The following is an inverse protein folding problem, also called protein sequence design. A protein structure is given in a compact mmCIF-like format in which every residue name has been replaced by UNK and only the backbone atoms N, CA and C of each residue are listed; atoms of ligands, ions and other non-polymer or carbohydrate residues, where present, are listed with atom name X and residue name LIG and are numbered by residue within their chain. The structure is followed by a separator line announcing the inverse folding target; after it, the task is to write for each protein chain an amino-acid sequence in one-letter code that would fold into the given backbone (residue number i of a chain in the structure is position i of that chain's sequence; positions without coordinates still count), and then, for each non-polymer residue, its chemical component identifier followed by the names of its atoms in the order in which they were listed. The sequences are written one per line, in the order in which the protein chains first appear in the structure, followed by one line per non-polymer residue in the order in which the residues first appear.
data_IF_999263074394
#
_entry.id   IF_999263074394
#
_cell.length_a   1.000
_cell.length_b   1.000
_cell.length_c   1.000
_cell.angle_alpha   90.00
_cell.angle_beta   90.00
_cell.angle_gamma   90.00
#
_symmetry.space_group_name_H-M   'P 1'
#
loop_
_entity.id
_entity.type
_entity.pdbx_description
1 polymer ?
#
# COMPACT_ATOMS: atom_id res chain seq x y z
N UNK A 1 7.63 17.69 -79.22
CA UNK A 1 7.70 17.21 -77.15
C UNK A 1 6.23 16.36 -76.93
N UNK A 2 6.89 15.47 -76.39
CA UNK A 2 6.31 14.41 -75.50
C UNK A 2 5.44 14.32 -74.68
N UNK A 3 4.73 13.85 -74.15
CA UNK A 3 3.62 13.88 -72.75
C UNK A 3 4.25 13.70 -71.42
N UNK A 4 3.96 14.19 -70.44
CA UNK A 4 4.17 13.95 -69.26
C UNK A 4 3.53 12.72 -68.63
N UNK A 5 3.83 11.69 -67.94
CA UNK A 5 3.02 10.41 -67.28
C UNK A 5 2.40 10.98 -66.01
N UNK A 6 1.30 10.35 -65.47
CA UNK A 6 1.02 10.76 -64.41
C UNK A 6 1.57 9.30 -63.35
N UNK A 7 1.90 9.85 -62.70
CA UNK A 7 2.63 8.79 -61.30
C UNK A 7 1.15 8.53 -60.38
N UNK A 8 0.50 7.68 -60.37
CA UNK A 8 -0.22 7.24 -59.39
C UNK A 8 -0.12 6.93 -58.10
N UNK A 9 0.05 7.90 -57.22
CA UNK A 9 0.34 7.31 -55.54
C UNK A 9 -0.69 6.10 -54.77
N UNK A 10 0.28 5.04 -54.61
CA UNK A 10 -0.91 4.14 -54.11
C UNK A 10 -1.02 4.43 -52.94
N UNK A 11 -2.31 5.07 -52.32
CA UNK A 11 -2.78 4.99 -51.00
C UNK A 11 -2.73 3.88 -50.16
N UNK A 12 -1.63 3.83 -48.81
CA UNK A 12 -1.05 2.77 -48.16
C UNK A 12 -2.37 2.84 -47.37
N UNK A 13 -3.13 1.96 -46.96
CA UNK A 13 -3.80 1.37 -46.12
C UNK A 13 -3.94 1.42 -44.51
N UNK A 14 -5.00 2.59 -44.06
CA UNK A 14 -4.83 2.47 -42.90
C UNK A 14 -5.86 1.18 -42.23
N UNK A 15 -6.51 0.50 -43.11
CA UNK A 15 -7.68 -0.34 -42.53
C UNK A 15 -6.73 -1.48 -41.94
N UNK A 16 -5.78 -2.09 -42.00
CA UNK A 16 -4.98 -3.58 -42.01
C UNK A 16 -4.49 -2.95 -40.15
N UNK A 17 -4.01 -1.82 -39.61
CA UNK A 17 -3.37 -1.48 -38.64
C UNK A 17 -4.20 -1.53 -37.63
N UNK A 18 -5.46 -0.98 -37.84
CA UNK A 18 -6.78 -0.54 -36.73
C UNK A 18 -7.40 -2.06 -36.35
N UNK A 19 -7.72 -3.54 -37.44
CA UNK A 19 -7.55 -4.59 -36.41
C UNK A 19 -6.98 -5.30 -35.71
N UNK A 20 -5.71 -5.20 -36.51
CA UNK A 20 -4.02 -6.21 -35.63
C UNK A 20 -4.48 -5.96 -34.03
N UNK A 21 -5.12 -3.95 -33.67
CA UNK A 21 -4.61 -3.42 -32.10
C UNK A 21 -5.88 -4.03 -31.87
N UNK A 22 -7.20 -3.91 -32.09
CA UNK A 22 -8.43 -4.73 -31.75
C UNK A 22 -7.93 -5.83 -31.61
N UNK A 23 -7.14 -6.63 -31.66
CA UNK A 23 -6.96 -8.65 -31.74
C UNK A 23 -6.33 -8.50 -30.37
N UNK A 24 -5.42 -7.48 -29.65
CA UNK A 24 -4.86 -7.71 -28.52
C UNK A 24 -5.25 -6.49 -27.56
N UNK A 25 -5.55 -5.24 -27.97
CA UNK A 25 -5.68 -4.08 -26.84
C UNK A 25 -7.28 -3.81 -27.05
N UNK A 26 -8.12 -3.56 -26.16
CA UNK A 26 -9.37 -3.19 -25.49
C UNK A 26 -9.33 -1.74 -26.76
N UNK A 27 -8.99 -1.01 -26.41
CA UNK A 27 -8.75 0.38 -27.69
C UNK A 27 -7.27 0.98 -27.81
N UNK A 28 -7.48 2.15 -28.85
CA UNK A 28 -6.24 2.56 -28.77
C UNK A 28 -5.76 3.41 -27.46
N UNK A 29 -6.04 3.60 -26.27
CA UNK A 29 -5.90 4.23 -25.25
C UNK A 29 -5.26 2.70 -24.73
N UNK A 30 -5.82 1.97 -24.52
CA UNK A 30 -5.01 0.85 -23.84
C UNK A 30 -3.48 0.18 -24.80
N UNK A 31 -3.30 0.53 -26.12
CA UNK A 31 -2.42 0.18 -27.20
C UNK A 31 -1.42 1.84 -26.59
N UNK A 32 -1.90 2.78 -26.34
CA UNK A 32 -0.61 3.50 -26.10
C UNK A 32 -0.64 3.22 -24.24
N UNK A 33 -1.19 3.10 -23.50
CA UNK A 33 -0.84 2.91 -21.92
C UNK A 33 0.11 1.32 -21.91
N UNK A 34 -0.40 0.30 -23.09
CA UNK A 34 0.84 -0.67 -23.02
C UNK A 34 2.55 -0.68 -23.25
N UNK A 35 2.91 1.03 -23.53
CA UNK A 35 4.53 1.39 -23.73
C UNK A 35 4.66 1.93 -22.01
N UNK A 36 3.43 1.96 -21.10
CA UNK A 36 4.13 2.54 -19.93
C UNK A 36 3.79 0.90 -19.04
N UNK A 37 3.14 0.00 -18.93
CA UNK A 37 3.18 -0.94 -18.38
C UNK A 37 4.60 -1.44 -18.55
N UNK A 38 5.00 -1.89 -19.90
CA UNK A 38 6.43 -2.87 -20.05
C UNK A 38 7.61 -2.08 -19.30
N UNK A 39 7.55 -1.04 -19.42
CA UNK A 39 8.96 -0.51 -18.41
C UNK A 39 8.79 -0.70 -17.07
N UNK A 40 7.58 -0.87 -16.72
CA UNK A 40 7.01 -1.33 -15.25
C UNK A 40 8.18 -2.86 -15.11
N UNK A 41 8.72 -2.77 -13.70
CA UNK A 41 9.31 -3.99 -12.87
C UNK A 41 8.02 -4.94 -13.05
N UNK A 42 8.59 -6.09 -12.88
CA UNK A 42 7.44 -7.46 -12.09
C UNK A 42 8.35 -8.03 -11.00
N UNK A 43 7.17 -7.78 -9.92
CA UNK A 43 7.23 -8.46 -8.29
C UNK A 43 6.59 -9.71 -8.33
N UNK A 44 7.13 -10.89 -8.79
CA UNK A 44 6.70 -11.99 -8.41
C UNK A 44 6.48 -13.07 -7.27
N UNK A 45 5.25 -13.81 -6.78
CA UNK A 45 5.42 -13.82 -5.52
C UNK A 45 6.01 -15.27 -5.05
N UNK A 46 6.34 -15.43 -4.12
CA UNK A 46 7.00 -16.63 -3.17
C UNK A 46 6.73 -18.03 -2.48
N UNK A 47 7.40 -18.77 -3.28
CA UNK A 47 6.89 -20.14 -2.47
C UNK A 47 7.18 -19.99 -1.48
N UNK A 48 6.40 -20.80 -0.40
CA UNK A 48 6.64 -21.05 1.06
C UNK A 48 7.24 -22.82 0.94
N UNK A 49 8.14 -22.62 1.93
CA UNK A 49 8.74 -23.93 1.74
C UNK A 49 9.30 -24.37 3.65
N UNK A 50 7.87 -24.69 3.66
CA UNK A 50 8.46 -24.84 5.37
C UNK A 50 7.44 -26.46 5.58
N UNK A 51 8.91 -26.92 6.52
CA UNK A 51 8.06 -28.04 7.00
C UNK A 51 6.98 -28.06 8.46
N UNK A 52 6.68 -29.03 8.93
CA UNK A 52 5.36 -29.37 9.54
C UNK A 52 5.74 -28.86 10.96
N UNK A 53 6.96 -28.97 11.35
CA UNK A 53 7.68 -28.72 12.93
C UNK A 53 8.25 -27.28 12.73
N UNK A 54 8.78 -26.65 11.78
CA UNK A 54 9.01 -25.08 11.48
C UNK A 54 8.05 -24.51 12.01
N UNK A 55 8.02 -23.76 12.65
CA UNK A 55 7.60 -22.15 13.39
C UNK A 55 5.61 -22.94 13.39
N UNK A 56 5.34 -23.75 14.31
CA UNK A 56 4.04 -24.87 14.11
C UNK A 56 2.73 -23.70 14.35
N UNK A 57 2.88 -22.20 14.99
CA UNK A 57 2.25 -21.31 15.83
C UNK A 57 1.70 -20.86 13.79
N UNK A 58 2.56 -20.32 13.10
CA UNK A 58 2.32 -19.91 11.49
C UNK A 58 2.19 -21.21 10.65
N UNK A 59 2.58 -22.42 10.67
CA UNK A 59 2.10 -23.21 10.13
C UNK A 59 0.63 -23.85 10.51
N UNK A 60 0.37 -24.14 11.63
CA UNK A 60 -0.78 -24.29 11.62
C UNK A 60 -1.74 -23.25 11.48
N UNK A 61 -2.38 -21.97 11.81
CA UNK A 61 -2.82 -21.31 11.55
C UNK A 61 -3.17 -20.95 10.13
N UNK A 62 -2.05 -21.48 8.97
CA UNK A 62 -1.94 -21.15 7.18
C UNK A 62 -3.28 -22.48 7.19
N UNK A 63 -3.06 -23.69 8.20
CA UNK A 63 -3.73 -24.80 7.71
C UNK A 63 -5.27 -24.90 8.35
N UNK A 64 -5.27 -24.15 9.60
CA UNK A 64 -6.71 -23.34 9.66
C UNK A 64 -7.27 -22.40 8.97
N UNK A 65 -6.62 -21.60 8.38
CA UNK A 65 -7.52 -20.80 7.27
C UNK A 65 -7.35 -21.56 5.66
N UNK A 66 -7.13 -22.71 5.30
CA UNK A 66 -6.91 -23.36 4.22
C UNK A 66 -5.75 -22.40 3.37
N UNK A 67 -4.99 -21.67 3.88
CA UNK A 67 -3.72 -20.29 3.00
C UNK A 67 -2.60 -21.56 2.55
N UNK A 68 -2.81 -22.86 2.48
CA UNK A 68 -1.74 -23.44 1.98
C UNK A 68 -1.61 -22.90 0.58
N UNK A 69 -2.58 -23.16 0.11
CA UNK A 69 -2.06 -23.01 -1.79
C UNK A 69 -1.53 -21.44 -2.05
N UNK A 70 -1.82 -20.65 -1.64
CA UNK A 70 -1.12 -19.31 -1.32
C UNK A 70 0.49 -19.26 -1.91
N UNK A 71 0.87 -19.87 -1.12
CA UNK A 71 2.28 -20.46 -1.15
C UNK A 71 2.94 -21.33 -2.16
N UNK A 72 2.52 -21.99 -2.76
CA UNK A 72 2.91 -23.78 -3.40
C UNK A 72 2.05 -23.18 -4.82
N UNK A 73 1.68 -22.52 -5.41
CA UNK A 73 0.85 -21.91 -6.75
C UNK A 73 2.13 -21.20 -7.77
N UNK A 74 2.97 -21.05 -6.80
CA UNK A 74 4.07 -19.90 -7.22
C UNK A 74 4.91 -20.85 -8.71
N UNK A 75 5.23 -20.25 -9.62
CA UNK A 75 5.73 -20.63 -10.87
C UNK A 75 6.27 -19.58 -11.86
N UNK A 76 7.18 -19.93 -12.20
CA UNK A 76 7.60 -18.57 -13.57
C UNK A 76 6.24 -18.17 -14.33
N UNK A 77 6.43 -17.11 -14.42
CA UNK A 77 5.44 -15.97 -15.11
C UNK A 77 5.31 -15.72 -16.34
N UNK A 78 4.33 -15.83 -17.14
CA UNK A 78 4.84 -15.54 -18.60
C UNK A 78 4.29 -13.67 -18.19
N UNK A 79 5.79 -13.54 -19.13
CA UNK A 79 5.99 -11.81 -19.78
C UNK A 79 5.11 -10.84 -19.92
N UNK A 80 5.10 -11.83 -21.13
CA UNK A 80 3.56 -11.21 -22.09
C UNK A 80 2.36 -11.44 -21.90
N UNK A 81 1.83 -12.61 -21.10
CA UNK A 81 1.06 -12.39 -21.09
C UNK A 81 0.76 -11.32 -19.33
N UNK A 82 1.17 -11.33 -18.46
CA UNK A 82 0.65 -10.54 -17.69
C UNK A 82 1.00 -9.09 -18.00
N UNK A 83 2.19 -8.44 -18.83
CA UNK A 83 1.91 -7.19 -19.44
C UNK A 83 0.67 -7.30 -20.35
N UNK A 84 -0.05 -7.78 -20.94
CA UNK A 84 -1.63 -7.82 -21.89
C UNK A 84 -2.55 -7.55 -20.86
N UNK A 85 -2.39 -8.10 -19.91
CA UNK A 85 -3.04 -8.79 -18.61
C UNK A 85 -3.48 -7.44 -18.04
N UNK A 86 -2.13 -6.34 -17.71
CA UNK A 86 -2.06 -5.49 -16.65
C UNK A 86 -2.88 -4.21 -18.01
N UNK A 87 -2.36 -4.30 -18.92
CA UNK A 87 -2.81 -3.44 -20.01
C UNK A 87 -4.19 -3.05 -20.02
N UNK A 88 -4.92 -4.13 -20.47
CA UNK A 88 -6.25 -4.34 -20.49
C UNK A 88 -7.31 -4.39 -19.15
N UNK A 89 -6.31 -4.71 -18.11
CA UNK A 89 -7.24 -4.14 -16.60
C UNK A 89 -7.56 -2.80 -16.34
N UNK A 90 -6.98 -1.96 -17.26
CA UNK A 90 -6.78 -0.59 -16.98
C UNK A 90 -8.64 0.15 -17.06
N UNK A 91 -9.12 0.60 -16.02
CA UNK A 91 -9.94 1.07 -16.47
C UNK A 91 -10.32 2.25 -16.95
N UNK A 92 -10.68 2.05 -18.18
CA UNK A 92 -10.72 3.09 -19.28
C UNK A 92 -12.00 3.62 -19.99
N UNK A 93 -12.29 4.27 -20.04
CA UNK A 93 -13.96 5.25 -20.27
C UNK A 93 -15.23 4.52 -19.76
N UNK A 94 -16.35 5.07 -19.84
CA UNK A 94 -17.47 4.76 -19.17
C UNK A 94 -18.03 3.21 -19.13
N UNK A 95 -17.77 1.98 -20.14
CA UNK A 95 -18.21 0.98 -19.71
C UNK A 95 -17.12 0.46 -18.85
N UNK A 96 -17.15 0.26 -17.45
CA UNK A 96 -16.28 0.21 -16.67
C UNK A 96 -16.50 -1.50 -16.52
N UNK A 97 -15.94 -2.07 -17.03
CA UNK A 97 -15.82 -3.92 -16.86
C UNK A 97 -15.12 -4.04 -15.23
N UNK A 98 -15.50 -3.73 -14.30
CA UNK A 98 -14.99 -4.12 -13.28
C UNK A 98 -14.41 -5.75 -13.19
N UNK A 99 -13.07 -5.94 -12.83
CA UNK A 99 -12.32 -7.14 -11.90
C UNK A 99 -12.31 -8.06 -13.37
N UNK A 100 -12.04 -7.57 -14.61
CA UNK A 100 -11.91 -8.23 -15.81
C UNK A 100 -10.92 -7.58 -16.94
N UNK A 101 -9.87 -8.79 -17.43
CA UNK A 101 -8.84 -8.49 -18.31
C UNK A 101 -9.40 -9.10 -19.65
N UNK A 102 -8.11 -8.73 -20.88
CA UNK A 102 -8.53 -9.41 -21.95
C UNK A 102 -7.16 -9.58 -22.29
N UNK A 103 -7.11 -11.05 -22.75
CA UNK A 103 -5.53 -11.17 -23.18
C UNK A 103 -5.42 -12.16 -23.96
N UNK A 104 -5.38 -12.19 -25.66
CA UNK A 104 -5.11 -12.87 -26.49
C UNK A 104 -6.36 -13.44 -27.00
N UNK A 105 -7.41 -12.36 -27.53
CA UNK A 105 -8.79 -13.02 -27.71
C UNK A 105 -10.25 -13.51 -26.30
N UNK A 106 -9.34 -13.18 -25.27
CA UNK A 106 -10.08 -14.24 -24.30
C UNK A 106 -10.46 -13.20 -23.53
N UNK A 107 -11.54 -13.13 -22.66
CA UNK A 107 -11.73 -12.09 -21.03
C UNK A 107 -10.92 -13.17 -20.19
N UNK A 108 -10.70 -12.18 -19.55
CA UNK A 108 -10.22 -13.06 -18.20
C UNK A 108 -10.74 -12.60 -16.89
N UNK A 109 -11.50 -12.86 -16.04
CA UNK A 109 -12.16 -12.74 -14.74
C UNK A 109 -10.57 -12.79 -13.92
N UNK A 110 -10.85 -12.04 -12.85
CA UNK A 110 -10.18 -11.91 -11.65
C UNK A 110 -10.60 -11.19 -10.52
N UNK A 111 -11.98 -11.23 -10.00
CA UNK A 111 -12.93 -11.09 -9.28
C UNK A 111 -12.43 -11.73 -8.22
N UNK A 112 -12.59 -11.47 -6.59
CA UNK A 112 -12.53 -12.26 -5.70
C UNK A 112 -13.00 -13.67 -5.20
N UNK A 113 -14.18 -13.95 -6.05
CA UNK A 113 -14.69 -15.00 -6.06
C UNK A 113 -13.90 -16.43 -7.05
N UNK A 114 -13.72 -15.68 -7.63
CA UNK A 114 -12.73 -16.53 -8.67
C UNK A 114 -11.28 -16.83 -8.14
N UNK A 115 -10.50 -15.72 -7.47
CA UNK A 115 -9.30 -15.93 -7.07
C UNK A 115 -9.49 -17.02 -5.52
N UNK A 116 -10.61 -16.95 -4.94
CA UNK A 116 -10.88 -17.51 -4.11
C UNK A 116 -10.62 -18.82 -4.03
N UNK A 117 -11.48 -19.33 -5.35
CA UNK A 117 -11.83 -20.27 -5.71
C UNK A 117 -10.68 -21.47 -6.18
N UNK A 118 -9.46 -20.28 -7.19
CA UNK A 118 -8.63 -20.68 -7.35
C UNK A 118 -7.49 -21.52 -6.08
N UNK A 119 -7.51 -20.32 -4.70
CA UNK A 119 -6.45 -20.47 -4.27
C UNK A 119 -7.09 -21.59 -3.07
N UNK A 120 -8.52 -21.67 -2.85
CA UNK A 120 -8.88 -22.63 -1.98
C UNK A 120 -9.46 -21.70 -1.10
N UNK A 121 -9.50 -20.76 -0.31
CA UNK A 121 -10.11 -19.82 0.44
C UNK A 121 -11.28 -19.41 0.72
N UNK A 122 -12.62 -20.01 -0.28
CA UNK A 122 -13.56 -19.64 -0.06
C UNK A 122 -14.47 -19.27 1.39
N UNK A 123 -14.36 -17.94 2.25
CA UNK A 123 -15.36 -17.83 3.23
C UNK A 123 -16.60 -18.56 2.76
N UNK A 124 -17.21 -18.95 4.39
CA UNK A 124 -18.71 -19.12 4.87
C UNK A 124 -19.78 -18.35 3.90
N UNK A 125 -20.09 -18.60 2.52
CA UNK A 125 -21.15 -17.96 2.09
C UNK A 125 -22.41 -16.96 2.59
N UNK A 126 -22.57 -16.91 4.14
CA UNK A 126 -23.74 -16.20 4.81
C UNK A 126 -22.92 -14.97 5.37
N UNK A 127 -21.97 -14.62 5.79
CA UNK A 127 -21.32 -13.68 6.84
C UNK A 127 -20.63 -12.39 5.89
N UNK A 128 -20.30 -11.25 5.83
CA UNK A 128 -19.52 -10.39 6.02
C UNK A 128 -18.36 -10.66 6.47
N UNK A 129 -16.72 -10.59 5.47
CA UNK A 129 -16.13 -11.17 6.44
C UNK A 129 -15.11 -9.85 7.68
N UNK A 130 -15.36 -10.88 8.45
CA UNK A 130 -15.13 -9.88 10.13
C UNK A 130 -13.80 -8.99 9.69
N UNK A 131 -12.41 -9.27 8.92
CA UNK A 131 -11.64 -7.81 8.72
C UNK A 131 -12.78 -6.79 7.92
N UNK A 132 -13.10 -6.77 6.67
CA UNK A 132 -13.97 -5.95 6.00
C UNK A 132 -14.48 -4.98 7.11
N UNK A 133 -15.26 -5.60 8.20
CA UNK A 133 -16.25 -4.98 9.12
C UNK A 133 -15.77 -4.63 10.17
N UNK A 134 -14.42 -5.15 10.57
CA UNK A 134 -13.50 -4.24 11.68
C UNK A 134 -12.83 -3.13 10.95
N UNK A 135 -12.29 -3.17 9.84
CA UNK A 135 -12.08 -2.22 9.53
C UNK A 135 -13.29 -0.65 9.23
N UNK A 136 -14.11 -1.14 8.98
CA UNK A 136 -15.27 -0.18 8.47
C UNK A 136 -15.71 0.35 10.13
N UNK A 137 -15.75 -0.23 11.25
CA UNK A 137 -16.59 -0.01 12.20
C UNK A 137 -15.41 0.34 13.25
N UNK A 138 -14.73 -0.44 13.80
CA UNK A 138 -13.76 -0.92 15.12
C UNK A 138 -12.21 -0.78 14.41
N UNK A 139 -11.85 0.08 13.75
CA UNK A 139 -10.44 0.15 12.94
C UNK A 139 -9.67 0.84 14.50
N UNK A 140 -8.90 0.45 14.86
CA UNK A 140 -8.18 0.97 16.08
C UNK A 140 -6.69 1.05 16.13
N UNK A 141 -5.96 2.14 15.54
CA UNK A 141 -4.14 1.69 16.05
C UNK A 141 -3.79 1.56 17.49
N UNK A 142 -4.31 1.58 18.41
CA UNK A 142 -4.05 1.46 19.66
C UNK A 142 -4.06 -0.54 19.67
N UNK A 143 -5.28 -0.91 19.40
CA UNK A 143 -5.29 -1.95 19.24
C UNK A 143 -4.39 -2.49 18.53
N UNK A 144 -4.50 -2.43 17.13
CA UNK A 144 -3.03 -2.80 16.36
C UNK A 144 -1.94 -2.83 16.94
N UNK A 145 -1.35 -2.13 17.45
CA UNK A 145 -0.25 -2.09 18.37
C UNK A 145 0.01 -3.10 19.59
N UNK A 146 -1.04 -2.81 20.02
CA UNK A 146 -0.73 -3.78 21.36
C UNK A 146 -0.84 -5.07 21.03
N UNK A 147 -1.40 -5.79 19.42
CA UNK A 147 -1.51 -7.25 19.39
C UNK A 147 0.00 -7.44 18.28
N UNK A 148 0.59 -6.19 17.60
CA UNK A 148 1.16 -7.12 16.64
C UNK A 148 2.86 -6.66 16.90
N UNK A 149 2.79 -5.60 18.12
CA UNK A 149 4.37 -5.34 18.14
C UNK A 149 4.92 -5.20 19.52
N UNK A 150 6.17 -5.26 20.15
CA UNK A 150 6.67 -5.68 21.73
C UNK A 150 6.52 -4.26 22.13
N UNK A 151 6.98 -4.98 23.62
CA UNK A 151 6.45 -3.53 24.74
C UNK A 151 7.10 -2.17 23.91
N UNK A 152 6.32 -0.79 24.06
CA UNK A 152 7.43 0.42 23.48
C UNK A 152 7.03 0.09 21.99
N UNK A 153 6.49 -0.37 21.16
CA UNK A 153 6.78 -0.52 19.96
C UNK A 153 5.78 0.93 19.52
N UNK A 154 5.52 1.15 17.99
CA UNK A 154 4.78 2.43 18.02
C UNK A 154 4.36 2.56 16.75
N UNK A 155 3.37 3.37 16.09
CA UNK A 155 3.34 3.73 14.94
C UNK A 155 4.66 5.21 14.42
N UNK A 156 5.24 5.12 13.38
CA UNK A 156 5.87 6.27 12.90
C UNK A 156 4.96 7.04 12.50
N UNK A 157 5.18 8.30 12.12
CA UNK A 157 4.28 9.33 11.69
C UNK A 157 4.93 10.27 10.85
N UNK A 158 4.31 10.65 9.39
CA UNK A 158 4.72 11.28 8.22
C UNK A 158 4.90 12.81 8.91
N UNK A 159 5.81 13.79 8.42
CA UNK A 159 6.29 14.86 8.54
C UNK A 159 4.79 16.06 8.57
N UNK A 160 3.88 15.30 7.91
CA UNK A 160 2.38 15.72 8.56
C UNK A 160 1.34 15.43 9.51
N UNK A 161 1.99 14.86 10.28
CA UNK A 161 1.59 13.87 11.26
C UNK A 161 0.51 12.79 11.04
N UNK A 162 0.47 12.39 9.85
CA UNK A 162 -0.07 11.09 9.74
C UNK A 162 0.60 9.72 9.90
N UNK A 163 -0.34 8.81 10.47
CA UNK A 163 -0.02 7.90 10.80
C UNK A 163 0.63 6.77 9.57
N UNK A 164 2.19 6.53 9.49
CA UNK A 164 3.10 6.11 8.27
C UNK A 164 2.78 4.52 7.80
N UNK A 165 4.02 3.76 9.01
CA UNK A 165 4.21 2.72 9.39
C UNK A 165 4.62 2.02 10.45
N UNK A 166 4.95 1.27 10.57
CA UNK A 166 5.18 0.34 11.98
C UNK A 166 6.85 -0.31 11.89
N UNK A 167 7.81 0.20 12.34
CA UNK A 167 9.39 -0.55 11.89
C UNK A 167 9.18 -1.87 12.14
N UNK A 168 9.63 -2.92 11.73
CA UNK A 168 10.14 -3.94 11.34
C UNK A 168 10.42 -4.31 12.98
N UNK A 169 11.25 -3.67 13.69
CA UNK A 169 12.18 -4.22 14.56
C UNK A 169 11.19 -4.01 16.09
N UNK A 170 10.21 -3.37 15.75
CA UNK A 170 8.61 -3.19 16.48
C UNK A 170 8.24 -4.55 16.94
N UNK A 171 8.21 -5.64 15.61
CA UNK A 171 7.24 -6.25 15.57
C UNK A 171 6.97 -7.49 16.42
N UNK A 172 6.48 -8.43 17.06
CA UNK A 172 6.45 -9.70 17.53
C UNK A 172 7.06 -10.59 16.63
N UNK A 173 7.94 -11.51 16.93
CA UNK A 173 8.66 -12.29 16.03
C UNK A 173 7.79 -13.06 15.00
N UNK A 174 6.57 -13.78 15.43
CA UNK A 174 5.75 -14.44 14.86
C UNK A 174 4.88 -13.17 13.86
N UNK A 175 4.86 -11.75 14.32
CA UNK A 175 4.46 -10.73 13.51
C UNK A 175 5.46 -10.87 12.03
N UNK A 176 6.47 -10.87 12.16
CA UNK A 176 7.66 -10.59 10.96
C UNK A 176 7.43 -11.60 10.18
N UNK A 177 7.51 -13.08 11.00
CA UNK A 177 7.31 -13.57 9.67
C UNK A 177 5.75 -14.12 8.91
N UNK A 178 4.80 -13.31 9.41
CA UNK A 178 3.52 -12.96 8.47
C UNK A 178 3.46 -11.97 8.23
N UNK A 179 4.25 -10.58 8.30
CA UNK A 179 4.73 -9.41 7.57
C UNK A 179 5.66 -10.02 6.04
N UNK A 180 6.52 -11.26 6.38
CA UNK A 180 7.53 -11.84 4.57
C UNK A 180 6.22 -12.60 4.39
N UNK A 181 5.28 -13.35 4.61
CA UNK A 181 4.34 -13.66 3.96
C UNK A 181 3.19 -12.76 3.54
N UNK A 182 3.32 -12.17 4.21
CA UNK A 182 2.21 -10.84 3.54
C UNK A 182 2.47 -10.00 2.09
N UNK A 183 3.85 -10.01 2.49
CA UNK A 183 4.39 -8.84 1.60
C UNK A 183 5.04 -9.56 0.25
N UNK A 184 4.76 -10.75 0.11
CA UNK A 184 5.19 -11.65 -0.97
C UNK A 184 3.76 -11.89 -1.96
N UNK A 185 3.02 -12.67 -1.13
CA UNK A 185 1.53 -13.42 -1.68
C UNK A 185 0.04 -13.04 -1.46
N UNK A 186 0.19 -11.90 -0.53
CA UNK A 186 -1.10 -11.18 -0.50
C UNK A 186 -1.15 -10.09 -0.65
N UNK A 187 -0.50 -8.86 -0.02
CA UNK A 187 -0.47 -7.83 -0.17
C UNK A 187 1.35 -7.32 -0.88
N UNK A 188 1.71 -7.56 -1.77
CA UNK A 188 2.82 -7.66 -2.42
C UNK A 188 3.66 -6.14 -2.31
N UNK A 189 4.99 -6.55 -1.91
CA UNK A 189 5.92 -5.14 -1.50
C UNK A 189 7.28 -5.65 -2.36
N UNK A 190 7.73 -4.21 -2.66
CA UNK A 190 9.16 -4.50 -2.96
C UNK A 190 10.24 -4.06 -1.69
N UNK A 191 9.59 -2.95 -1.03
CA UNK A 191 10.41 -2.88 0.39
C UNK A 191 9.88 -3.94 1.47
N UNK A 192 10.82 -4.40 2.25
CA UNK A 192 10.63 -5.05 3.51
C UNK A 192 10.42 -4.39 4.81
N UNK A 193 11.75 -3.44 5.17
CA UNK A 193 11.47 -2.97 6.13
C UNK A 193 10.53 -2.24 7.28
N UNK A 194 9.25 -2.06 6.80
CA UNK A 194 8.47 -1.46 7.23
C UNK A 194 7.25 -1.95 7.42
N UNK A 195 5.96 -1.59 7.99
CA UNK A 195 4.62 -2.14 7.80
C UNK A 195 3.68 -0.78 7.62
N UNK A 196 3.29 -0.40 6.48
CA UNK A 196 2.67 0.94 6.52
C UNK A 196 1.00 0.49 7.11
N UNK A 197 0.28 0.95 7.36
CA UNK A 197 -0.81 1.08 7.97
C UNK A 197 -1.79 -0.15 7.49
N UNK A 198 -2.26 0.03 6.14
CA UNK A 198 -3.12 -0.75 5.48
C UNK A 198 -2.80 -1.93 5.67
N UNK A 199 -1.33 -2.45 5.86
CA UNK A 199 -0.29 -3.55 5.46
C UNK A 199 -0.35 -4.37 7.58
N UNK A 200 -0.48 -3.65 8.24
CA UNK A 200 -0.86 -3.76 9.50
C UNK A 200 -2.09 -3.91 10.23
N UNK A 201 -2.68 -3.04 9.62
CA UNK A 201 -4.53 -4.09 9.87
C UNK A 201 -4.57 -5.62 8.85
N UNK A 202 -4.13 -5.68 8.24
CA UNK A 202 -4.20 -6.99 7.53
C UNK A 202 -2.98 -8.04 8.36
N UNK A 203 -2.09 -7.75 9.47
CA UNK A 203 -1.48 -8.50 10.19
C UNK A 203 -2.18 -8.47 11.26
N UNK A 204 -2.57 -7.40 11.88
CA UNK A 204 -3.77 -7.44 13.11
C UNK A 204 -4.90 -8.63 12.90
N UNK A 205 -5.60 -8.35 11.87
CA UNK A 205 -6.20 -9.04 11.25
C UNK A 205 -6.32 -10.94 11.64
N UNK A 206 -5.05 -11.31 10.79
CA UNK A 206 -4.36 -12.52 10.76
C UNK A 206 -3.87 -12.92 11.95
N UNK A 207 -3.35 -11.98 13.09
CA UNK A 207 -2.66 -12.40 14.70
C UNK A 207 -4.03 -12.80 15.41
N UNK A 208 -4.72 -11.63 14.83
CA UNK A 208 -6.52 -11.61 16.13
C UNK A 208 -7.50 -12.24 15.66
N UNK A 209 -6.68 -13.82 14.58
CA UNK A 209 -7.97 -14.63 14.20
C UNK A 209 -8.87 -14.58 13.73
N UNK A 210 -9.49 -13.31 12.98
CA UNK A 210 -10.46 -12.37 11.86
C UNK A 210 -10.53 -13.08 10.71
N UNK A 211 -11.95 -14.02 9.83
CA UNK A 211 -11.58 -14.01 8.90
C UNK A 211 -11.53 -12.83 7.90
N UNK A 212 -10.91 -13.56 6.89
CA UNK A 212 -10.21 -12.12 5.98
C UNK A 212 -10.39 -12.82 4.83
N UNK A 213 -11.30 -12.69 3.73
CA UNK A 213 -11.18 -12.40 1.94
C UNK A 213 -10.16 -11.95 1.27
N UNK A 214 -8.99 -13.08 1.09
CA UNK A 214 -7.41 -12.87 0.36
C UNK A 214 -8.07 -12.65 -0.92
N UNK A 215 -9.30 -13.53 -1.62
CA UNK A 215 -9.40 -13.26 -3.12
C UNK A 215 -9.65 -11.76 -3.15
N UNK A 216 -10.88 -11.10 -2.43
CA UNK A 216 -11.12 -9.64 -2.79
C UNK A 216 -9.85 -8.73 -2.40
N UNK A 217 -8.98 -8.81 -1.26
CA UNK A 217 -7.93 -8.53 -1.19
C UNK A 217 -7.03 -8.28 -2.45
N UNK A 218 -6.90 -9.57 -3.18
CA UNK A 218 -5.95 -9.69 -3.88
C UNK A 218 -6.48 -8.72 -5.42
N UNK A 219 -7.57 -9.19 -5.68
CA UNK A 219 -8.51 -8.64 -6.48
C UNK A 219 -8.36 -6.98 -6.85
N UNK A 220 -8.98 -6.33 -5.46
CA UNK A 220 -8.51 -4.82 -5.90
C UNK A 220 -7.11 -4.35 -5.50
N UNK A 221 -6.02 -5.21 -5.24
CA UNK A 221 -4.61 -5.18 -5.25
C UNK A 221 -4.31 -4.87 -6.93
N UNK A 222 -5.11 -6.11 -7.75
CA UNK A 222 -4.92 -6.30 -9.13
C UNK A 222 -5.14 -4.99 -9.58
N UNK A 223 -6.49 -4.32 -9.50
CA UNK A 223 -7.04 -3.29 -10.04
C UNK A 223 -6.54 -2.28 -9.86
N UNK A 224 -6.48 -1.72 -8.48
CA UNK A 224 -5.30 -0.60 -8.31
C UNK A 224 -3.52 -0.82 -9.07
N UNK A 225 -3.20 -1.24 -9.18
CA UNK A 225 -2.21 -1.91 -10.12
C UNK A 225 -2.20 -1.67 -11.39
N UNK A 226 -3.60 -2.31 -11.80
CA UNK A 226 -3.51 -1.50 -13.37
C UNK A 226 -4.03 -0.33 -13.43
N UNK A 227 -4.35 0.43 -12.55
CA UNK A 227 -4.57 1.71 -12.75
C UNK A 227 -3.92 2.98 -12.59
N UNK A 228 -2.37 2.35 -12.04
CA UNK A 228 -1.33 3.00 -12.11
C UNK A 228 0.15 3.25 -13.16
N UNK A 229 0.34 4.58 -13.15
CA UNK A 229 1.39 4.43 -14.46
C UNK A 229 2.75 3.98 -13.90
N UNK A 230 2.98 3.59 -12.33
CA UNK A 230 4.11 3.50 -11.86
C UNK A 230 3.93 2.17 -11.13
N UNK A 231 5.66 1.89 -10.12
CA UNK A 231 5.66 0.24 -8.95
C UNK A 231 5.75 -0.54 -9.97
N UNK A 232 5.98 -2.03 -9.51
CA UNK A 232 6.17 -3.21 -9.96
C UNK A 232 4.49 -3.41 -10.11
N UNK A 233 4.29 -4.35 -11.37
CA UNK A 233 3.37 -5.35 -11.35
C UNK A 233 3.37 -6.22 -10.59
N UNK A 234 2.16 -6.61 -9.83
CA UNK A 234 1.89 -7.71 -8.79
C UNK A 234 1.21 -8.92 -9.41
N UNK A 235 1.83 -10.21 -8.31
CA UNK A 235 1.00 -11.17 -8.87
C UNK A 235 1.18 -11.95 -10.47
N UNK A 236 2.13 -12.32 -11.06
CA UNK A 236 2.08 -12.13 -12.60
C UNK A 236 1.98 -13.84 -12.14
N UNK A 237 2.53 -15.31 -11.27
CA UNK A 237 2.24 -16.02 -11.26
C UNK A 237 0.78 -16.13 -11.41
N UNK A 238 -0.04 -16.07 -10.52
CA UNK A 238 -1.64 -16.18 -10.30
C UNK A 238 -2.06 -15.71 -11.66
N UNK A 239 -1.51 -14.29 -12.18
CA UNK A 239 -2.36 -14.06 -13.18
C UNK A 239 -2.39 -14.92 -14.50
N UNK A 240 -0.93 -15.38 -14.35
CA UNK A 240 -0.58 -16.62 -16.04
C UNK A 240 -1.59 -17.76 -15.51
N UNK A 241 -1.50 -17.91 -13.92
CA UNK A 241 -2.65 -19.34 -14.02
C UNK A 241 -4.43 -18.81 -14.45
N UNK A 242 -4.23 -17.59 -14.07
CA UNK A 242 -5.74 -17.21 -14.71
C UNK A 242 -6.36 -17.16 -15.72
N UNK A 243 -5.11 -16.90 -16.50
CA UNK A 243 -5.10 -16.73 -17.72
C UNK A 243 -4.74 -18.03 -18.50
N UNK A 244 -4.65 -18.89 -17.80
CA UNK A 244 -4.49 -20.59 -18.49
C UNK A 244 -5.56 -21.44 -18.05
N UNK A 245 -6.23 -21.03 -17.46
CA UNK A 245 -7.94 -21.71 -16.86
C UNK A 245 -8.75 -21.04 -17.28
N UNK A 246 -8.52 -19.78 -17.85
CA UNK A 246 -9.57 -19.18 -19.16
C UNK A 246 -9.24 -19.36 -20.17
N UNK A 247 -8.32 -20.02 -21.05
CA UNK A 247 -7.98 -20.91 -22.12
C UNK A 247 -6.81 -19.82 -22.60
N UNK A 248 -6.20 -19.12 -22.27
CA UNK A 248 -5.32 -18.43 -22.98
C UNK A 248 -3.69 -19.64 -23.06
N UNK A 249 -3.02 -19.83 -24.17
CA UNK A 249 -1.95 -20.24 -23.94
C UNK A 249 -1.07 -19.38 -23.57
N UNK A 250 -0.51 -19.77 -22.62
CA UNK A 250 0.77 -19.13 -21.78
C UNK A 250 2.03 -19.94 -22.00
N UNK A 251 2.77 -20.91 -22.99
CA UNK A 251 3.82 -21.78 -22.50
C UNK A 251 4.76 -20.44 -23.42
N UNK A 252 4.51 -19.99 -24.29
CA UNK A 252 5.63 -19.04 -25.16
C UNK A 252 6.41 -18.11 -23.88
N UNK A 253 7.78 -18.22 -24.11
CA UNK A 253 8.46 -17.49 -23.82
C UNK A 253 8.53 -15.57 -24.32
N UNK A 254 9.26 -14.79 -23.16
CA UNK A 254 9.79 -14.65 -21.75
C UNK A 254 9.00 -15.33 -20.42
N UNK A 255 9.34 -16.08 -19.73
CA UNK A 255 9.10 -16.03 -18.17
C UNK A 255 10.02 -15.35 -17.28
N UNK A 256 9.21 -14.69 -16.06
CA UNK A 256 10.12 -14.24 -15.13
C UNK A 256 10.40 -15.47 -13.88
N UNK A 257 11.54 -15.11 -13.72
CA UNK A 257 12.21 -15.77 -12.55
C UNK A 257 11.80 -15.84 -11.53
N UNK A 258 11.32 -16.99 -10.87
CA UNK A 258 10.95 -17.30 -9.55
C UNK A 258 11.52 -17.02 -8.27
N UNK A 259 11.45 -16.36 -7.22
CA UNK A 259 12.08 -15.61 -6.13
C UNK A 259 13.03 -17.07 -5.11
N UNK A 260 13.40 -16.73 -4.73
CA UNK A 260 13.93 -17.46 -3.45
C UNK A 260 13.02 -17.76 -2.79
N UNK A 261 12.85 -19.06 -2.08
CA UNK A 261 11.70 -19.46 -1.15
C UNK A 261 11.23 -18.68 0.04
N UNK A 262 10.31 -18.62 1.06
CA UNK A 262 10.13 -18.36 2.34
C UNK A 262 10.43 -19.59 2.73
N UNK A 263 11.73 -19.84 3.50
CA UNK A 263 11.83 -21.25 4.13
C UNK A 263 12.28 -20.84 5.58
N UNK A 264 12.88 -21.79 5.84
CA UNK A 264 13.33 -21.58 7.53
C UNK A 264 14.55 -20.89 7.70
N UNK A 265 15.54 -20.42 6.22
CA UNK A 265 16.78 -20.34 6.70
C UNK A 265 16.49 -18.45 6.12
N UNK A 266 15.72 -17.98 5.71
CA UNK A 266 14.88 -16.85 5.12
C UNK A 266 14.15 -16.95 6.39
N UNK A 267 13.32 -17.46 7.32
CA UNK A 267 12.70 -16.66 8.54
C UNK A 267 13.91 -16.50 9.66
N UNK A 268 14.94 -17.33 9.58
CA UNK A 268 15.96 -17.38 10.69
C UNK A 268 16.33 -16.13 10.20
N UNK A 269 17.42 -15.80 9.45
CA UNK A 269 18.33 -14.23 8.94
C UNK A 269 17.06 -13.07 8.97
N UNK A 270 15.64 -13.05 8.18
CA UNK A 270 15.01 -11.85 8.55
C UNK A 270 14.51 -11.83 9.34
N UNK A 271 13.70 -12.94 10.14
CA UNK A 271 12.55 -12.84 10.97
C UNK A 271 13.00 -13.34 12.52
N UNK A 272 14.38 -13.86 12.47
CA UNK A 272 14.86 -13.86 13.95
C UNK A 272 15.91 -13.37 14.48
N UNK A 273 15.16 -11.81 14.96
CA UNK A 273 16.04 -10.75 15.50
C UNK A 273 15.36 -10.43 17.22
N UNK A 274 16.05 -12.02 17.52
CA UNK A 274 15.50 -11.76 19.15
C UNK A 274 16.69 -12.03 20.21
N UNK A 275 17.86 -11.95 20.23
CA UNK A 275 18.95 -11.98 20.96
C UNK A 275 19.49 -10.61 21.23
N UNK A 276 18.76 -9.93 22.68
CA UNK A 276 19.43 -9.25 23.24
C UNK A 276 18.62 -8.16 22.90
N UNK A 277 17.49 -7.22 23.89
CA UNK A 277 17.03 -6.42 24.24
C UNK A 277 17.92 -6.74 25.95
N UNK A 278 18.92 -6.73 25.88
CA UNK A 278 19.52 -6.51 27.02
C UNK A 278 19.66 -5.65 27.80
N UNK A 279 18.70 -4.54 28.21
CA UNK A 279 19.36 -3.38 28.88
C UNK A 279 20.45 -3.62 29.37
N UNK A 280 21.53 -3.26 28.81
CA UNK A 280 22.88 -3.34 29.32
C UNK A 280 23.04 -2.04 29.94
N UNK A 281 22.69 -1.81 30.89
CA UNK A 281 23.34 -0.27 31.53
C UNK A 281 24.86 -0.55 31.14
N UNK A 282 25.45 -0.35 30.19
CA UNK A 282 26.94 -0.03 30.37
C UNK A 282 27.11 1.61 30.13
N UNK A 283 27.48 1.70 31.62
CA UNK A 283 28.33 3.66 31.50
C UNK A 283 29.19 3.33 30.48
N UNK A 284 29.28 3.91 29.50
CA UNK A 284 30.31 4.39 28.51
C UNK A 284 30.31 5.81 29.01
N UNK A 285 31.24 6.43 29.43
CA UNK A 285 31.59 7.86 29.43
C UNK A 285 31.96 8.37 27.76
N UNK A 286 31.20 8.69 27.44
CA UNK A 286 31.21 9.79 26.20
C UNK A 286 30.50 10.47 26.19
N UNK A 287 31.11 12.06 27.13
CA UNK A 287 29.62 13.47 26.77
C UNK A 287 29.69 14.01 26.12
N UNK A 288 28.11 13.94 25.53
CA UNK A 288 27.56 14.72 25.12
C UNK A 288 26.08 15.09 25.39
N UNK A 289 27.23 15.75 26.62
CA UNK A 289 25.52 17.25 27.29
C UNK A 289 24.05 17.54 26.41
N UNK A 290 23.35 16.67 26.14
CA UNK A 290 22.16 17.50 25.57
C UNK A 290 21.32 17.97 26.69
N UNK A 291 21.48 19.37 25.91
CA UNK A 291 21.52 20.66 26.79
C UNK A 291 19.81 20.18 26.88
N UNK A 292 19.52 20.95 28.34
CA UNK A 292 18.16 21.31 28.94
C UNK A 292 17.39 21.94 27.89
N UNK A 293 17.54 22.85 26.87
CA UNK A 293 16.82 23.21 25.89
C UNK A 293 15.89 22.25 25.23
N UNK A 294 16.55 21.00 24.82
CA UNK A 294 15.46 20.23 24.34
C UNK A 294 14.56 19.52 24.40
N UNK A 295 14.29 19.34 26.17
CA UNK A 295 13.26 19.16 26.71
C UNK A 295 12.32 20.01 26.53
N UNK A 296 12.34 21.61 27.03
CA UNK A 296 11.73 22.59 26.94
C UNK A 296 11.17 22.69 25.56
N UNK A 297 11.72 22.68 24.38
CA UNK A 297 11.16 23.25 23.24
C UNK A 297 10.45 21.59 22.90
N UNK A 298 10.50 20.20 23.34
CA UNK A 298 9.31 19.55 23.03
C UNK A 298 7.96 20.28 24.03
N UNK A 299 8.41 20.29 25.08
CA UNK A 299 6.79 20.85 26.01
C UNK A 299 6.70 22.22 25.19
N UNK A 300 7.27 22.80 24.62
CA UNK A 300 7.08 24.19 23.95
C UNK A 300 6.10 23.76 22.74
N UNK A 301 6.89 22.68 22.34
CA UNK A 301 6.06 22.66 20.77
C UNK A 301 4.65 21.70 21.04
N UNK A 302 4.28 20.88 22.54
CA UNK A 302 2.85 20.01 22.96
C UNK A 302 2.55 21.44 23.13
N UNK A 303 2.27 22.48 24.16
CA UNK A 303 1.91 23.40 24.45
C UNK A 303 1.51 24.10 23.33
N UNK A 304 2.17 24.15 22.16
CA UNK A 304 1.88 25.26 20.81
C UNK A 304 0.51 23.94 20.09
N UNK A 305 0.61 22.63 20.08
CA UNK A 305 -0.32 21.78 19.75
C UNK A 305 -1.49 22.07 20.29
N UNK A 306 -1.70 21.99 21.63
CA UNK A 306 -2.62 22.35 22.34
C UNK A 306 -3.23 23.58 22.14
N UNK A 307 -2.43 24.77 22.04
CA UNK A 307 -3.23 25.76 21.81
C UNK A 307 -4.03 25.75 20.09
N UNK A 308 -2.99 25.64 19.63
CA UNK A 308 -4.01 25.07 17.75
C UNK A 308 -5.33 24.08 17.97
N UNK A 309 -5.16 23.03 18.51
CA UNK A 309 -6.19 22.07 18.89
C UNK A 309 -7.04 23.41 19.66
N UNK A 310 -6.99 23.74 20.73
CA UNK A 310 -8.31 24.75 21.04
C UNK A 310 -8.74 25.70 20.04
N UNK A 311 -7.73 26.62 19.16
CA UNK A 311 -8.08 27.58 18.75
C UNK A 311 -9.00 26.78 17.30
N UNK A 312 -8.97 25.32 17.27
CA UNK A 312 -9.96 24.46 15.95
C UNK A 312 -11.19 24.17 16.53
N UNK A 313 -10.94 23.71 17.65
CA UNK A 313 -12.15 23.48 18.77
C UNK A 313 -13.36 24.98 19.05
N UNK A 314 -12.51 26.33 18.95
CA UNK A 314 -13.60 27.15 19.35
C UNK A 314 -14.11 27.68 17.98
N UNK A 315 -13.19 27.52 16.70
CA UNK A 315 -13.44 27.62 15.30
C UNK A 315 -14.57 27.00 15.02
N UNK A 316 -14.57 25.64 15.30
CA UNK A 316 -15.72 24.90 14.76
C UNK A 316 -17.23 24.65 16.07
N UNK A 317 -16.76 25.36 16.95
CA UNK A 317 -18.22 25.49 17.60
C UNK A 317 -18.64 27.17 17.65
N UNK A 318 -17.61 27.81 17.08
CA UNK A 318 -18.36 28.85 16.37
C UNK A 318 -19.23 29.17 15.14
N UNK A 319 -18.74 27.77 14.02
CA UNK A 319 -19.28 27.92 12.97
C UNK A 319 -20.52 27.23 13.09
N UNK A 320 -20.55 26.09 13.88
CA UNK A 320 -21.97 25.24 14.17
C UNK A 320 -23.04 26.16 15.10
N UNK A 321 -22.47 27.15 15.56
CA UNK A 321 -23.50 28.34 16.44
C UNK A 321 -23.95 29.03 15.03
N UNK A 322 -22.94 29.46 14.21
CA UNK A 322 -23.56 30.20 13.20
C UNK A 322 -24.31 29.91 12.02
N UNK A 323 -24.07 28.18 11.96
CA UNK A 323 -25.23 27.32 11.23
C UNK A 323 -26.17 27.19 11.68
N UNK A 324 -26.89 27.27 13.44
CA UNK A 324 -27.91 27.62 14.01
C UNK A 324 -28.42 28.73 13.92
N UNK A 325 -28.00 29.43 14.05
CA UNK A 325 -28.72 31.22 14.13
C UNK A 325 -29.02 31.51 12.87
N UNK A 326 -28.32 30.99 11.98
CA UNK A 326 -28.65 31.28 10.34
C UNK A 326 -30.28 30.24 10.40
N UNK A 327 -29.95 29.11 10.96
CA UNK A 327 -31.24 28.08 10.50
C UNK A 327 -32.63 28.69 11.69
N UNK A 328 -32.14 29.54 12.59
CA UNK A 328 -33.61 29.77 13.32
C UNK A 328 -33.75 31.34 12.39
N UNK A 329 -33.05 31.71 11.90
CA UNK A 329 -33.60 33.30 11.01
C UNK A 329 -34.24 32.99 10.14
N UNK A 330 -34.01 31.55 9.14
CA UNK A 330 -34.78 31.51 7.80
C UNK A 330 -35.94 30.75 8.34
N UNK A 331 -37.19 30.76 9.24
CA UNK A 331 -38.41 30.78 9.28
C UNK A 331 -38.62 29.63 8.53
N UNK A 332 -38.50 28.06 9.16
CA UNK A 332 -39.26 26.75 8.81
C UNK A 332 -38.79 26.02 7.30
N UNK A 333 -37.64 26.42 7.01
CA UNK A 333 -37.31 25.26 5.61
C UNK A 333 -35.93 24.26 5.79
N UNK A 334 -35.64 24.56 7.31
CA UNK A 334 -35.06 23.21 7.94
C UNK A 334 -35.62 22.72 9.14
N UNK A 335 -35.11 21.21 8.86
CA UNK A 335 -35.79 20.64 9.77
C UNK A 335 -34.39 20.77 11.48
N UNK A 336 -35.60 21.52 12.27
CA UNK A 336 -34.44 22.06 13.88
C UNK A 336 -34.13 20.55 14.36
N UNK A 337 -34.78 19.29 14.07
CA UNK A 337 -33.92 17.73 15.00
C UNK A 337 -32.61 17.37 14.27
N UNK A 338 -32.15 18.16 13.13
CA UNK A 338 -30.85 17.49 12.53
C UNK A 338 -29.69 18.56 12.32
N UNK A 339 -30.08 19.77 13.38
CA UNK A 339 -28.59 20.38 14.06
C UNK A 339 -28.03 20.32 15.56
N UNK A 340 -26.89 19.15 15.58
CA UNK A 340 -26.65 19.13 17.04
C UNK A 340 -26.63 20.16 17.87
N UNK A 341 -26.76 20.81 19.09
CA UNK A 341 -26.05 22.06 20.01
C UNK A 341 -24.52 21.61 20.03
N UNK A 342 -24.06 22.82 20.40
CA UNK A 342 -22.57 22.84 20.87
C UNK A 342 -22.40 21.69 21.81
N UNK A 343 -23.64 21.58 23.38
CA UNK A 343 -23.79 20.99 23.95
C UNK A 343 -23.49 19.51 23.83
N UNK A 344 -24.45 19.15 22.62
CA UNK A 344 -24.54 17.84 22.26
C UNK A 344 -23.49 17.06 21.31
N UNK A 345 -22.58 18.26 20.12
CA UNK A 345 -21.55 18.29 19.93
C UNK A 345 -19.99 17.76 20.63
N UNK A 346 -20.55 18.22 21.81
CA UNK A 346 -19.26 18.25 23.15
C UNK A 346 -19.04 17.36 23.98
N UNK A 347 -20.84 16.11 24.05
CA UNK A 347 -21.05 15.44 24.75
C UNK A 347 -20.40 13.64 23.92
N UNK A 348 -20.60 14.09 22.57
CA UNK A 348 -20.87 12.88 21.66
C UNK A 348 -18.84 12.55 21.27
N UNK A 349 -18.51 13.39 21.60
CA UNK A 349 -16.65 13.07 21.35
C UNK A 349 -16.33 12.94 23.01
N UNK A 350 -16.24 12.28 23.11
CA UNK A 350 -15.64 11.91 24.41
C UNK A 350 -13.98 11.95 25.10
N UNK A 351 -13.78 13.21 24.60
CA UNK A 351 -12.85 13.57 24.89
C UNK A 351 -12.32 14.02 26.77
N UNK A 352 -11.91 13.42 27.14
CA UNK A 352 -11.45 13.75 28.36
C UNK A 352 -11.07 14.93 29.14
N UNK A 353 -12.24 15.99 29.55
CA UNK A 353 -11.91 17.40 30.28
C UNK A 353 -10.86 17.04 31.11
N UNK A 354 -9.97 17.03 31.25
CA UNK A 354 -8.23 17.30 32.22
C UNK A 354 -8.33 19.20 32.31
N UNK A 355 -9.70 19.05 33.65
CA UNK A 355 -9.62 20.28 34.27
C UNK A 355 -8.25 20.49 35.13
N UNK A 356 -7.24 21.46 33.82
CA UNK A 356 -5.98 21.78 34.61
C UNK A 356 -6.45 23.52 34.98
N UNK A 357 -6.73 23.34 35.89
CA UNK A 357 -6.81 24.57 36.56
C UNK A 357 -5.71 25.64 36.28
N UNK A 358 -5.50 26.62 35.55
CA UNK A 358 -4.40 27.65 35.45
C UNK A 358 -5.05 29.07 35.12
N UNK A 359 -5.12 30.07 35.65
CA UNK A 359 -4.62 31.21 35.10
C UNK A 359 -5.48 31.92 34.51
N UNK A 360 -6.19 32.68 34.87
CA UNK A 360 -6.88 34.31 34.53
C UNK A 360 -5.33 34.57 34.08
N UNK A 361 -5.17 35.13 32.59
CA UNK A 361 -4.95 36.31 32.29
C UNK A 361 -5.27 37.39 30.88
N UNK A 362 -5.40 38.12 31.00
CA UNK A 362 -6.26 39.23 30.27
C UNK A 362 -6.09 39.38 29.00
N UNK A 363 -6.81 39.59 28.29
CA UNK A 363 -6.60 39.96 26.80
C UNK A 363 -6.37 41.21 26.69
N UNK A 364 -4.90 41.81 26.57
CA UNK A 364 -4.71 43.68 26.33
C UNK A 364 -3.81 43.27 24.29
N UNK A 365 -5.43 43.92 24.23
CA UNK A 365 -5.46 44.43 22.46
C UNK A 365 -4.16 45.52 22.77
N UNK A 366 -3.53 45.53 21.83
CA UNK A 366 -2.96 46.85 21.63
C UNK A 366 -2.46 46.62 19.66
N UNK A 367 -3.46 47.55 19.46
CA UNK A 367 -3.23 48.25 18.01
C UNK A 367 -2.58 48.77 17.79
N UNK A 368 -1.65 49.04 16.72
CA UNK A 368 -0.52 49.98 16.50
C UNK A 368 -0.72 49.87 14.48
N UNK A 369 -1.24 50.77 14.27
CA UNK A 369 -1.50 51.22 12.84
C UNK A 369 0.13 52.12 12.32
N UNK A 370 0.73 52.33 11.37
CA UNK A 370 1.17 53.00 10.29
C UNK A 370 2.02 52.51 9.34
N UNK A 371 1.26 53.44 8.27
CA UNK A 371 1.17 53.50 7.11
C UNK A 371 2.86 53.17 6.14
N UNK A 372 3.13 52.69 5.07
CA UNK A 372 3.72 53.38 4.40
C UNK A 372 3.86 53.06 2.81
N UNK A 373 3.59 54.25 1.78
CA UNK A 373 2.71 53.74 0.77
C UNK A 373 3.89 54.00 -0.63
N UNK A 374 3.46 52.77 -2.03
CA UNK A 374 4.25 53.20 -3.27
C UNK A 374 3.55 52.17 -4.32
N UNK A 375 2.58 52.56 -5.02
CA UNK A 375 1.93 52.94 -5.96
C UNK A 375 2.90 52.26 -7.44
N UNK A 376 2.08 50.83 -8.04
CA UNK A 376 1.79 51.27 -9.75
C UNK A 376 1.46 49.91 -10.09
N UNK A 377 0.76 49.66 -10.71
CA UNK A 377 -0.30 50.81 -11.69
C UNK A 377 -1.11 49.67 -12.90
N UNK A 378 -1.94 49.14 -13.32
CA UNK A 378 -2.62 48.60 -14.24
C UNK A 378 -2.78 47.25 -15.22
N UNK A 379 -3.58 46.41 -14.87
CA UNK A 379 -5.20 46.49 -15.28
C UNK A 379 -5.48 45.64 -16.19
N UNK A 380 -7.02 45.03 -16.19
CA UNK A 380 -7.55 44.44 -16.93
C UNK A 380 -7.13 42.68 -16.93
N UNK A 381 -8.42 41.66 -17.10
CA UNK A 381 -9.79 41.48 -16.70
C UNK A 381 -9.83 40.24 -17.08
N UNK A 382 -10.79 39.33 -16.13
CA UNK A 382 -11.46 38.19 -16.40
C UNK A 382 -10.82 36.78 -17.51
N UNK A 383 -10.86 35.79 -17.00
CA UNK A 383 -11.85 34.59 -16.53
C UNK A 383 -11.95 33.00 -16.75
N UNK A 384 -11.86 32.50 -15.54
CA UNK A 384 -12.23 31.22 -15.54
C UNK A 384 -11.51 30.11 -16.12
N UNK A 385 -11.37 28.90 -14.77
CA UNK A 385 -12.07 27.71 -14.80
C UNK A 385 -11.00 26.76 -13.84
N UNK A 386 -11.45 26.40 -12.85
CA UNK A 386 -11.40 25.47 -11.99
C UNK A 386 -10.40 23.87 -12.44
N UNK A 387 -9.66 23.68 -11.63
CA UNK A 387 -8.93 22.26 -11.74
C UNK A 387 -8.51 21.99 -10.58
N UNK A 388 -9.04 20.60 -10.25
CA UNK A 388 -8.74 20.29 -8.71
C UNK A 388 -7.47 19.42 -8.27
N UNK A 389 -6.76 20.20 -7.23
CA UNK A 389 -5.41 19.31 -7.07
C UNK A 389 -5.97 18.16 -5.93
N UNK A 390 -5.57 16.86 -6.72
CA UNK A 390 -5.47 15.59 -5.67
C UNK A 390 -3.77 15.45 -5.70
N UNK A 391 -3.44 15.95 -4.68
CA UNK A 391 -1.84 15.41 -4.36
C UNK A 391 -2.10 14.48 -3.49
N UNK A 392 -1.55 13.32 -3.90
CA UNK A 392 -0.96 12.23 -3.14
C UNK A 392 0.29 12.29 -2.89
N UNK A 393 0.84 12.79 -2.21
CA UNK A 393 2.86 12.50 -2.15
C UNK A 393 3.27 11.24 -2.25
N UNK A 394 4.13 11.08 -3.17
CA UNK A 394 5.10 10.63 -3.34
C UNK A 394 6.25 11.30 -3.37
N UNK A 395 6.38 10.83 -2.29
CA UNK A 395 8.53 10.88 -2.23
C UNK A 395 9.42 9.93 -2.81
N UNK A 396 10.16 10.13 -3.54
CA UNK A 396 10.96 9.61 -4.07
C UNK A 396 11.89 8.59 -3.81
N UNK A 397 11.45 7.81 -5.16
CA UNK A 397 12.40 6.68 -4.95
C UNK A 397 13.72 7.00 -5.77
N UNK A 398 14.68 6.98 -4.92
CA UNK A 398 16.35 6.66 -5.87
C UNK A 398 16.84 5.33 -5.10
N UNK A 399 17.47 4.35 -5.91
CA UNK A 399 18.65 3.36 -6.13
C UNK A 399 19.39 3.52 -4.51
N UNK A 400 19.28 1.73 -3.80
CA UNK A 400 20.47 1.09 -4.26
C UNK A 400 20.43 -0.66 -3.55
N UNK A 401 20.73 -0.95 -4.85
CA UNK A 401 20.74 -2.58 -4.74
C UNK A 401 22.10 -2.68 -4.64
N UNK A 402 22.25 -3.49 -3.26
CA UNK A 402 23.47 -4.10 -2.61
C UNK A 402 23.42 -5.65 -2.69
N UNK A 403 23.24 -6.86 -3.34
CA UNK A 403 23.68 -7.72 -3.24
C UNK A 403 25.11 -8.15 -3.20
N UNK A 404 25.63 -7.83 -1.82
CA UNK A 404 26.92 -8.37 -2.34
C UNK A 404 26.89 -10.02 -2.24
N UNK A 405 27.29 -10.71 -2.74
CA UNK A 405 27.13 -12.38 -2.70
C UNK A 405 29.36 -12.28 -2.34
N UNK A 406 29.08 -12.79 -1.64
CA UNK A 406 30.60 -12.98 -0.59
C UNK A 406 30.58 -14.61 -1.36
N UNK A 407 31.42 -14.76 -1.83
CA UNK A 407 31.90 -16.54 -2.25
C UNK A 407 33.22 -16.44 -1.97
N UNK A 408 33.17 -17.15 -0.71
CA UNK A 408 34.11 -17.57 -0.24
C UNK A 408 34.71 -19.06 -0.54
N UNK A 409 35.95 -18.54 -1.74
CA UNK A 409 36.92 -19.82 -1.87
C UNK A 409 37.01 -20.47 -0.93
N UNK A 410 36.96 -21.34 -0.08
CA UNK A 410 38.01 -22.69 0.52
C UNK A 410 38.72 -23.38 -0.53
N UNK A 411 40.13 -23.03 -0.36
CA UNK A 411 41.25 -23.65 -0.59
C UNK A 411 41.16 -25.14 0.00
N UNK A 412 40.73 -26.46 -0.28
CA UNK A 412 41.88 -27.55 0.34
C UNK A 412 42.49 -28.58 -1.21
N UNK A 413 43.77 -28.19 -0.74
CA UNK A 413 44.45 -29.20 -1.30
C UNK A 413 44.64 -30.82 -1.72
N UNK A 414 45.50 -31.20 -2.38
CA UNK A 414 45.98 -32.32 -3.83
C UNK A 414 46.52 -33.21 -1.96
N UNK A 415 46.16 -34.38 -2.29
CA UNK A 415 46.59 -35.61 -1.99
C UNK A 415 46.02 -36.59 -3.10
N UNK A 416 47.07 -37.14 -3.81
CA UNK A 416 47.51 -37.87 -4.41
C UNK A 416 47.58 -39.53 -3.58
N UNK A 417 46.99 -40.25 -4.18
CA UNK A 417 47.30 -42.14 -3.77
C UNK A 417 45.75 -42.94 -4.98
N UNK A 418 46.46 -43.43 -5.55
CA UNK A 418 47.30 -44.41 -5.71
C UNK A 418 45.83 -45.71 -5.65
N UNK A 419 45.61 -46.34 -7.15
CA UNK A 419 45.97 -47.68 -7.28
C UNK A 419 44.42 -48.44 -7.09
N UNK A 420 43.63 -48.82 -7.51
CA UNK A 420 42.77 -49.95 -7.28
C UNK A 420 42.55 -51.00 -8.70
N UNK A 421 43.35 -51.74 -8.91
CA UNK A 421 43.34 -52.76 -10.37
C UNK A 421 42.19 -53.01 -11.43
N UNK A 422 42.43 -53.29 -12.57
CA UNK A 422 41.56 -54.02 -13.57
C UNK A 422 43.09 -55.42 -13.50
N UNK A 423 42.43 -56.88 -13.63
CA UNK A 423 42.89 -57.81 -14.10
C UNK A 423 43.78 -58.53 -12.85
#
# INVERSE_FOLDING_TARGET
MAPKSLQSKKRKTIGESSTVVQEVFRSIEHATYSLKVSKRSILIERELKLEKDEFPEFVSELKIRKWKKIGKYVAPANIRVVHEFYTNAREIGPEISKNTSYVRGVTVHYDGDIINEFLGTKLQRRKKCQFTEWVEKNMSHCKVKKIICVPGGHYEHTKNGRISCIKKGYLLPIAKIWVAFIHSNISPCSHTFDVHESRSFLLYAIIDKLDVDVGNIIANKISRCANRTSGALIFPSLITHLCEVAGVNVCEPPFEKVRKPIDKAYINRYCHDGSGVEVSVETSNDGKRMSMQTMEDVKVALNKSEKRDRALRRGLTMIMDGIRMLATQTGGQFNESNVASTEMFAKELDWDDDESEDGQEDEQFDEDIDDDVAVSGSGSEQHDDADTHDEDDEENEQHEENEEDDDDEDEEDNEDNEDEEVD
#
